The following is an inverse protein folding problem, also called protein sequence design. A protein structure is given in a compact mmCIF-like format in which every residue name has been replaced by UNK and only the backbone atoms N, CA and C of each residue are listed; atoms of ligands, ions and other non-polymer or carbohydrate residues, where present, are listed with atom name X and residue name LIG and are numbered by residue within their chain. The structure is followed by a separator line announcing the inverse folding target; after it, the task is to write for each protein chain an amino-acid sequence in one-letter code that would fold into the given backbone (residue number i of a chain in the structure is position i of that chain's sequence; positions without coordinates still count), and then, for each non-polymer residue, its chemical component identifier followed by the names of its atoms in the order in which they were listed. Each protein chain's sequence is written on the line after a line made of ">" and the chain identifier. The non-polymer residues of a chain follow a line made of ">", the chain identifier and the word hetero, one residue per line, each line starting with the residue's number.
data_IF_780278596811
#
_entry.id   IF_780278596811
#
_cell.length_a   1.000
_cell.length_b   1.000
_cell.length_c   1.000
_cell.angle_alpha   90.00
_cell.angle_beta   90.00
_cell.angle_gamma   90.00
#
_symmetry.space_group_name_H-M   'P 1'
#
loop_
_entity.id
_entity.type
_entity.pdbx_description
1 polymer ?
#
# COMPACT_ATOMS: atom_id res chain seq x y z
N UNK A 1 -8.51 12.89 -16.89
CA UNK A 1 -7.56 13.05 -15.63
C UNK A 1 -6.30 12.27 -15.89
N UNK A 2 -5.41 12.56 -15.31
CA UNK A 2 -3.54 12.07 -14.91
C UNK A 2 -3.89 10.70 -14.20
N UNK A 3 -4.35 11.33 -12.62
CA UNK A 3 -4.38 9.66 -11.71
C UNK A 3 -5.58 8.46 -12.12
N UNK A 4 -5.27 7.70 -11.41
CA UNK A 4 -6.34 6.83 -11.35
C UNK A 4 -6.88 6.83 -9.94
N UNK A 5 -7.97 7.26 -9.75
CA UNK A 5 -8.44 7.36 -8.40
C UNK A 5 -10.13 6.89 -8.53
N UNK A 6 -10.62 5.37 -7.31
CA UNK A 6 -11.82 4.92 -7.78
C UNK A 6 -11.80 4.60 -5.82
N UNK A 7 -13.21 3.72 -5.46
CA UNK A 7 -13.68 3.25 -4.51
C UNK A 7 -14.67 2.04 -4.39
N UNK A 8 -14.31 1.17 -4.00
CA UNK A 8 -15.37 0.03 -3.94
C UNK A 8 -15.91 -0.01 -2.45
N UNK A 9 -16.89 -0.70 -2.54
CA UNK A 9 -17.34 -1.56 -1.26
C UNK A 9 -17.60 -2.77 -0.51
N UNK A 10 -16.75 -3.88 0.77
CA UNK A 10 -16.56 -4.68 1.05
C UNK A 10 -18.03 -4.69 2.17
N UNK A 11 -18.39 -5.91 2.08
CA UNK A 11 -19.40 -6.26 3.40
C UNK A 11 -18.18 -6.60 4.48
N UNK A 12 -19.03 -6.17 6.11
CA UNK A 12 -17.75 -5.68 6.56
C UNK A 12 -17.55 -7.50 7.69
N UNK A 13 -18.60 -8.08 7.73
CA UNK A 13 -18.79 -8.91 8.40
C UNK A 13 -18.11 -10.05 8.26
N UNK A 14 -17.01 -10.25 7.16
CA UNK A 14 -15.95 -11.50 7.27
C UNK A 14 -14.34 -10.59 7.01
N UNK A 15 -14.79 -9.42 7.20
CA UNK A 15 -13.05 -9.02 6.60
C UNK A 15 -12.16 -7.92 7.63
N UNK A 16 -11.19 -8.52 8.46
CA UNK A 16 -10.38 -7.44 8.59
C UNK A 16 -9.59 -6.27 7.87
N UNK A 17 -9.88 -4.91 8.37
CA UNK A 17 -9.51 -3.53 7.81
C UNK A 17 -8.41 -4.07 7.62
N UNK A 18 -7.45 -4.27 8.48
CA UNK A 18 -5.62 -4.08 8.26
C UNK A 18 -5.38 -5.28 7.15
N UNK A 19 -5.88 -6.63 7.19
CA UNK A 19 -5.73 -7.52 6.06
C UNK A 19 -5.95 -7.08 4.88
N UNK A 20 -6.72 -6.31 4.76
CA UNK A 20 -7.57 -5.99 3.51
C UNK A 20 -6.96 -4.98 2.65
N UNK A 21 -6.15 -4.10 3.88
CA UNK A 21 -5.34 -2.62 3.12
C UNK A 21 -3.91 -3.78 2.40
N UNK A 22 -3.65 -4.35 3.67
CA UNK A 22 -2.51 -5.49 2.86
C UNK A 22 -2.98 -6.21 1.30
N UNK A 23 -3.87 -6.65 1.43
CA UNK A 23 -4.51 -7.28 0.31
C UNK A 23 -4.74 -6.53 -1.03
N UNK A 24 -5.21 -5.38 -0.69
CA UNK A 24 -5.28 -4.44 -1.46
C UNK A 24 -4.05 -4.05 -1.88
N UNK A 25 -3.08 -3.87 -1.52
CA UNK A 25 -1.34 -3.56 -1.95
C UNK A 25 -1.20 -4.46 -2.70
N UNK A 26 -1.34 -5.65 -2.31
CA UNK A 26 -0.66 -6.79 -3.13
C UNK A 26 -1.26 -6.87 -4.43
N UNK A 27 -2.86 -6.95 -4.42
CA UNK A 27 -3.46 -6.19 -5.74
C UNK A 27 -3.56 -5.94 -6.80
N UNK A 28 -2.54 -4.54 -6.17
CA UNK A 28 -2.51 -3.38 -7.18
C UNK A 28 -0.74 -3.47 -7.81
N UNK A 29 -0.42 -3.95 -6.78
CA UNK A 29 0.97 -4.55 -7.34
C UNK A 29 1.21 -5.82 -8.35
N UNK A 30 0.58 -6.37 -8.06
CA UNK A 30 0.61 -7.44 -9.18
C UNK A 30 -0.01 -7.29 -10.70
N UNK A 31 -1.25 -6.29 -10.27
CA UNK A 31 -1.98 -5.99 -11.82
C UNK A 31 -1.05 -5.06 -12.48
N UNK A 32 -0.36 -4.26 -11.67
CA UNK A 32 0.48 -2.82 -12.16
C UNK A 32 1.59 -3.58 -12.58
N UNK A 33 2.03 -5.32 -11.95
CA UNK A 33 2.81 -5.71 -13.05
C UNK A 33 3.00 -6.55 -14.28
N UNK A 34 1.31 -7.55 -13.85
CA UNK A 34 1.09 -8.00 -15.22
C UNK A 34 0.59 -6.83 -16.14
N UNK A 35 0.10 -5.60 -15.96
CA UNK A 35 -0.06 -4.81 -17.03
C UNK A 35 0.91 -4.20 -17.72
N UNK A 36 2.10 -3.58 -16.87
CA UNK A 36 3.17 -2.83 -17.13
C UNK A 36 4.77 -3.59 -17.16
N UNK A 37 4.86 -4.78 -16.31
CA UNK A 37 5.77 -5.19 -16.50
C UNK A 37 6.73 -4.63 -15.26
N UNK A 38 6.24 -3.84 -14.98
CA UNK A 38 6.94 -3.09 -13.45
C UNK A 38 6.83 -3.87 -12.53
N UNK A 39 8.23 -4.03 -11.26
CA UNK A 39 8.49 -4.43 -10.09
C UNK A 39 8.30 -3.25 -9.01
N UNK A 40 7.01 -3.22 -8.33
CA UNK A 40 6.61 -2.07 -7.34
C UNK A 40 6.76 -2.93 -5.89
N UNK A 41 6.69 -1.83 -5.06
CA UNK A 41 6.86 -2.22 -3.67
C UNK A 41 5.72 -1.73 -2.51
N UNK A 42 5.54 -2.17 -1.83
CA UNK A 42 5.11 -1.74 -0.56
C UNK A 42 5.45 -1.14 0.65
N UNK A 43 5.12 -0.38 1.18
CA UNK A 43 5.23 0.55 2.30
C UNK A 43 4.12 0.80 3.47
N UNK A 44 4.94 -0.64 4.58
CA UNK A 44 3.59 -0.08 5.52
C UNK A 44 3.22 1.92 5.80
N UNK A 45 1.50 1.39 6.06
CA UNK A 45 0.69 0.74 6.33
C UNK A 45 0.31 0.19 4.74
N UNK A 46 -0.50 1.74 4.20
CA UNK A 46 -1.00 1.51 2.84
C UNK A 46 -0.17 2.24 1.65
N UNK A 47 0.94 2.05 1.44
CA UNK A 47 2.02 2.71 0.63
C UNK A 47 2.31 2.03 -0.37
N UNK A 48 2.02 2.20 -2.31
CA UNK A 48 2.32 1.75 -3.19
C UNK A 48 3.63 2.60 -3.25
N UNK A 49 4.81 1.21 -3.96
CA UNK A 49 6.51 2.24 -3.92
C UNK A 49 7.06 2.15 -5.05
N UNK A 50 7.66 3.25 -5.83
CA UNK A 50 8.34 2.56 -6.73
C UNK A 50 10.34 3.07 -6.67
N UNK A 51 10.87 2.35 -6.41
CA UNK A 51 12.41 2.77 -5.39
C UNK A 51 11.92 3.69 -4.07
N UNK A 52 12.28 4.77 -3.82
CA UNK A 52 12.09 5.25 -2.80
C UNK A 52 10.58 6.25 -3.13
N UNK A 53 9.71 6.25 -4.04
CA UNK A 53 8.70 7.69 -4.49
C UNK A 53 7.83 6.98 -4.16
N UNK A 54 7.00 7.19 -3.44
CA UNK A 54 5.30 6.97 -3.52
C UNK A 54 4.83 7.07 -5.03
N UNK A 55 3.95 5.88 -5.32
CA UNK A 55 3.02 6.20 -6.88
C UNK A 55 1.45 6.00 -6.45
N UNK A 56 1.15 5.75 -5.10
CA UNK A 56 0.00 5.39 -4.47
C UNK A 56 -0.44 5.11 -3.48
N UNK A 57 -1.70 5.32 -3.17
CA UNK A 57 -2.05 4.99 -1.67
C UNK A 57 -3.58 4.24 -1.64
N UNK A 58 -3.70 3.49 -0.24
CA UNK A 58 -5.04 2.99 0.00
C UNK A 58 -5.23 3.73 1.19
N UNK A 59 -6.81 3.89 1.07
CA UNK A 59 -7.33 4.79 2.19
C UNK A 59 -8.87 3.76 2.41
N UNK A 60 -8.47 2.93 3.66
CA UNK A 60 -9.58 1.83 4.28
C UNK A 60 -10.65 2.92 5.57
N UNK A 61 -11.76 2.60 5.19
CA UNK A 61 -12.82 3.46 6.18
C UNK A 61 -14.10 2.43 6.71
N UNK A 62 -14.10 1.86 7.73
CA UNK A 62 -15.00 1.00 8.35
C UNK A 62 -16.28 1.61 8.47
N UNK A 63 -17.23 1.60 8.58
CA UNK A 63 -18.72 1.34 8.82
C UNK A 63 -19.10 0.56 9.31
N UNK A 64 -20.36 0.73 10.05
CA UNK A 64 -20.81 -0.47 11.18
C UNK A 64 -21.33 -1.78 9.93
N UNK A 65 -21.96 -1.59 8.51
CA UNK A 65 -22.44 -2.77 8.10
C UNK A 65 -20.85 -3.09 6.56
N UNK A 66 -20.17 -1.88 6.14
CA UNK A 66 -19.04 -2.25 5.47
C UNK A 66 -17.81 -1.23 5.32
N UNK A 67 -16.67 -1.95 4.64
CA UNK A 67 -16.09 -1.14 4.55
C UNK A 67 -15.76 -0.70 3.83
N UNK A 68 -15.14 0.62 3.18
CA UNK A 68 -15.20 1.59 2.07
C UNK A 68 -13.77 1.23 1.68
N UNK A 69 -13.15 0.72 0.59
CA UNK A 69 -12.15 0.74 0.15
C UNK A 69 -11.63 1.86 -1.17
N UNK A 70 -10.18 2.88 -0.54
CA UNK A 70 -10.79 4.04 -1.73
C UNK A 70 -8.95 3.73 -2.18
N UNK A 71 -8.56 3.93 -3.54
CA UNK A 71 -7.40 3.75 -4.11
C UNK A 71 -6.92 4.76 -4.80
N UNK A 72 -5.74 5.59 -4.97
CA UNK A 72 -5.06 6.57 -5.70
C UNK A 72 -4.04 6.30 -5.94
N UNK A 73 -3.64 6.52 -7.07
CA UNK A 73 -2.34 5.89 -7.87
C UNK A 73 -1.89 7.49 -9.10
N UNK A 74 -0.95 7.22 -9.07
CA UNK A 74 -0.55 8.53 -9.57
C UNK A 74 0.05 7.92 -11.43
N UNK A 75 -0.74 7.51 -12.23
CA UNK A 75 -0.34 6.81 -13.83
C UNK A 75 -0.10 7.66 -14.38
N UNK A 76 -0.26 9.16 -14.81
CA UNK A 76 -0.04 9.28 -15.90
C UNK A 76 0.34 11.26 -15.61
N UNK A 77 0.31 11.14 -14.00
CA UNK A 77 1.35 12.28 -13.90
C UNK A 77 2.18 13.11 -14.29
N UNK A 78 2.57 14.32 -14.80
CA UNK A 78 3.36 14.83 -15.43
C UNK A 78 3.97 15.97 -14.09
N UNK A 79 3.31 16.44 -13.63
CA UNK A 79 3.07 17.83 -12.32
C UNK A 79 2.88 17.27 -11.50
N UNK A 80 3.36 16.33 -10.43
CA UNK A 80 3.39 16.15 -9.35
C UNK A 80 3.63 17.52 -8.72
N UNK A 81 2.72 17.86 -7.34
CA UNK A 81 3.06 18.81 -6.55
C UNK A 81 4.44 19.17 -6.20
N UNK A 82 5.04 20.51 -5.95
CA UNK A 82 6.32 20.71 -5.70
C UNK A 82 6.64 20.69 -4.48
N UNK A 83 6.11 19.87 -3.28
CA UNK A 83 6.06 19.56 -1.92
C UNK A 83 6.27 18.19 -2.08
N UNK A 84 5.52 17.32 -3.28
CA UNK A 84 5.63 16.15 -2.82
C UNK A 84 6.74 15.79 -3.55
N UNK A 85 6.94 15.95 -4.97
CA UNK A 85 8.26 15.87 -6.13
C UNK A 85 9.38 15.20 -6.03
N UNK A 86 10.01 15.46 -4.95
CA UNK A 86 11.13 14.17 -3.98
C UNK A 86 10.62 13.14 -3.49
N UNK A 87 9.24 12.84 -3.21
CA UNK A 87 8.86 11.78 -2.57
C UNK A 87 7.88 10.66 -3.22
N UNK A 88 7.33 11.56 -4.20
CA UNK A 88 6.24 10.66 -5.19
C UNK A 88 6.90 10.82 -6.81
N UNK A 89 6.50 9.59 -7.36
CA UNK A 89 6.27 9.60 -8.99
C UNK A 89 5.05 9.41 -9.69
N UNK A 90 5.08 8.99 -10.81
CA UNK A 90 3.78 8.33 -11.57
C UNK A 90 3.85 6.78 -12.32
N UNK A 91 3.64 6.52 -13.14
CA UNK A 91 3.85 5.00 -13.66
C UNK A 91 4.44 5.69 -15.02
N UNK A 92 3.67 6.93 -15.48
CA UNK A 92 4.62 7.52 -17.29
C UNK A 92 5.62 8.05 -16.51
N UNK A 93 6.02 8.44 -15.37
CA UNK A 93 7.83 9.15 -15.04
C UNK A 93 8.72 7.84 -15.30
N UNK A 94 8.29 7.06 -14.53
CA UNK A 94 8.94 5.41 -14.53
C UNK A 94 9.26 4.84 -16.16
N UNK A 95 7.71 4.71 -16.97
CA UNK A 95 7.93 4.37 -18.35
C UNK A 95 8.40 4.70 -19.72
N UNK A 96 8.41 6.34 -19.18
CA UNK A 96 8.32 7.06 -20.27
C UNK A 96 7.20 6.83 -21.24
N UNK A 97 6.25 6.40 -20.90
CA UNK A 97 4.96 6.32 -21.88
C UNK A 97 3.95 6.76 -20.78
N UNK A 98 2.06 7.53 -22.04
CA UNK A 98 1.50 7.21 -20.49
C UNK A 98 0.72 5.94 -20.83
N UNK A 99 -0.30 5.42 -19.97
CA UNK A 99 -0.62 4.86 -19.65
C UNK A 99 -2.12 4.52 -19.95
N UNK A 100 -2.98 3.68 -20.61
CA UNK A 100 -4.62 3.48 -20.42
C UNK A 100 -4.89 2.95 -19.38
N UNK A 101 -5.63 3.99 -18.29
CA UNK A 101 -6.18 3.64 -17.26
C UNK A 101 -7.67 2.51 -16.77
N UNK A 102 -7.81 2.29 -17.86
CA UNK A 102 -8.88 1.77 -18.17
C UNK A 102 -8.64 -0.05 -17.66
N UNK A 103 -8.31 -0.48 -18.95
CA UNK A 103 -7.46 -1.78 -18.34
C UNK A 103 -6.18 -2.25 -17.60
N UNK A 104 -5.76 -1.23 -17.44
CA UNK A 104 -5.13 -0.86 -15.49
C UNK A 104 -6.07 -1.30 -14.54
N UNK A 105 -6.85 -0.41 -14.36
CA UNK A 105 -7.80 -0.99 -13.46
C UNK A 105 -8.93 -1.88 -13.59
N UNK A 106 -8.60 -2.76 -15.02
CA UNK A 106 -9.70 -4.30 -14.80
C UNK A 106 -8.31 -5.00 -14.46
N UNK A 107 -7.11 -4.97 -14.51
CA UNK A 107 -5.66 -5.98 -14.01
C UNK A 107 -5.94 -5.65 -12.32
N UNK A 108 -6.14 -4.58 -12.28
CA UNK A 108 -6.05 -4.29 -10.48
C UNK A 108 -7.03 -4.93 -9.91
N UNK A 109 -8.57 -4.60 -10.04
CA UNK A 109 -9.61 -5.14 -9.90
C UNK A 109 -9.64 -6.68 -9.85
N UNK A 110 -9.85 -7.02 -10.80
CA UNK A 110 -9.01 -8.42 -10.75
C UNK A 110 -8.18 -9.62 -9.95
N UNK A 111 -7.05 -9.04 -9.68
CA UNK A 111 -5.87 -9.45 -8.84
C UNK A 111 -6.70 -9.17 -7.34
N UNK A 112 -7.33 -7.70 -7.18
CA UNK A 112 -8.09 -7.99 -5.62
C UNK A 112 -8.86 -8.76 -4.99
N UNK A 113 -9.79 -9.23 -6.22
CA UNK A 113 -10.90 -9.75 -6.34
C UNK A 113 -10.46 -10.89 -5.61
N UNK A 114 -9.69 -11.76 -6.46
CA UNK A 114 -8.61 -12.99 -6.59
C UNK A 114 -8.29 -12.83 -5.05
N UNK A 115 -7.77 -12.19 -4.69
CA UNK A 115 -6.61 -12.51 -3.04
C UNK A 115 -7.88 -12.03 -2.05
N UNK A 116 -9.17 -11.63 -2.23
CA UNK A 116 -9.99 -11.53 -1.46
C UNK A 116 -11.00 -13.49 -0.93
N UNK A 117 -10.46 -14.32 -1.69
CA UNK A 117 -10.67 -15.51 -1.61
C UNK A 117 -9.65 -16.19 -0.46
N UNK A 118 -8.28 -15.36 -0.53
CA UNK A 118 -7.07 -15.92 -0.08
C UNK A 118 -7.33 -16.31 1.94
N UNK A 119 -6.58 -17.29 2.67
CA UNK A 119 -6.58 -16.98 3.82
C UNK A 119 -5.44 -16.14 4.49
N UNK A 120 -5.28 -15.49 5.26
CA UNK A 120 -4.71 -13.78 5.99
C UNK A 120 -3.43 -14.20 6.02
N UNK A 121 -2.54 -15.22 6.48
CA UNK A 121 -1.49 -16.01 6.09
C UNK A 121 -0.88 -16.10 5.22
N UNK A 122 -1.61 -16.25 3.66
CA UNK A 122 -1.03 -16.30 2.12
C UNK A 122 -0.86 -14.72 2.03
N UNK A 123 -1.59 -13.75 2.57
CA UNK A 123 -1.92 -12.77 1.82
C UNK A 123 -0.56 -11.80 3.04
N UNK A 124 -0.54 -11.99 4.15
CA UNK A 124 0.37 -11.58 4.92
C UNK A 124 2.15 -12.15 4.19
N UNK A 125 2.13 -13.31 3.91
CA UNK A 125 3.37 -13.77 3.12
C UNK A 125 3.66 -12.53 2.16
N UNK A 126 2.85 -13.20 0.92
CA UNK A 126 2.84 -12.04 -0.23
C UNK A 126 3.17 -10.44 -0.06
N UNK A 127 2.24 -10.19 1.19
CA UNK A 127 2.86 -8.75 1.31
C UNK A 127 4.22 -8.36 1.56
N UNK A 128 4.50 -9.18 2.60
CA UNK A 128 5.84 -9.27 3.12
C UNK A 128 7.07 -9.16 2.24
N UNK A 129 7.06 -10.21 1.17
CA UNK A 129 7.56 -10.47 0.07
C UNK A 129 7.96 -9.06 -1.08
N UNK A 130 6.60 -8.33 -1.04
CA UNK A 130 7.10 -7.08 -1.46
C UNK A 130 7.61 -5.98 -0.98
N UNK A 131 7.66 -6.14 0.53
CA UNK A 131 7.78 -4.82 1.38
C UNK A 131 9.74 -4.68 1.39
N UNK A 132 9.74 -3.72 0.94
CA UNK A 132 11.43 -2.86 0.97
C UNK A 132 11.81 -2.18 2.10
N UNK A 133 11.03 -2.49 2.95
CA UNK A 133 11.44 -1.81 4.97
C UNK A 133 11.92 -2.87 5.79
N UNK A 134 11.61 -3.94 5.46
CA UNK A 134 11.74 -5.46 6.47
C UNK A 134 13.22 -4.80 6.66
N UNK A 135 13.71 -5.17 8.02
CA UNK A 135 14.93 -5.03 9.13
C UNK A 135 15.31 -3.84 8.51
N UNK A 136 15.17 -2.46 8.08
CA UNK A 136 15.44 -1.25 8.32
C UNK A 136 14.98 -0.49 9.14
N UNK A 137 15.88 0.70 9.49
CA UNK A 137 15.70 1.67 10.19
C UNK A 137 15.38 2.43 9.81
N UNK A 138 13.92 2.99 10.71
CA UNK A 138 13.13 3.76 10.08
C UNK A 138 12.72 4.79 10.60
N UNK A 139 12.01 6.07 10.35
CA UNK A 139 11.59 7.41 11.23
C UNK A 139 10.07 6.87 11.25
N UNK A 140 9.65 6.41 12.27
CA UNK A 140 8.37 6.33 12.52
C UNK A 140 7.34 7.31 13.23
N UNK A 141 6.41 7.67 12.57
CA UNK A 141 5.73 8.63 13.54
C UNK A 141 4.12 8.17 14.02
N UNK A 142 4.01 8.03 15.12
CA UNK A 142 3.16 7.93 15.66
C UNK A 142 1.94 8.35 15.23
N UNK A 143 0.53 8.07 15.30
CA UNK A 143 -1.00 9.12 15.48
C UNK A 143 -1.13 10.31 16.50
N UNK A 144 0.02 10.78 17.02
CA UNK A 144 0.07 11.99 17.79
C UNK A 144 1.64 12.76 17.24
N UNK A 145 1.28 12.20 15.91
CA UNK A 145 3.36 13.16 15.53
C UNK A 145 4.18 12.77 16.33
N UNK A 146 4.69 12.23 17.40
CA UNK A 146 5.63 11.73 17.81
C UNK A 146 6.80 10.78 16.81
N UNK A 147 7.86 11.48 16.34
CA UNK A 147 9.11 10.56 16.32
C UNK A 147 9.52 9.89 16.83
N UNK A 148 9.82 8.17 16.28
CA UNK A 148 10.70 7.21 16.69
C UNK A 148 11.53 7.02 16.01
N UNK A 149 12.48 6.78 15.94
CA UNK A 149 13.63 5.86 15.42
C UNK A 149 13.06 4.60 15.92
N UNK A 150 12.92 3.64 15.52
CA UNK A 150 12.71 2.50 15.09
C UNK A 150 13.38 1.27 14.21
N UNK A 151 13.95 -0.20 14.34
CA UNK A 151 13.79 -0.74 12.96
C UNK A 151 12.65 -1.57 12.90
N UNK A 152 12.18 -1.56 11.49
CA UNK A 152 10.87 -2.32 11.03
C UNK A 152 11.23 -3.56 10.84
N UNK A 153 10.71 -4.96 11.93
CA UNK A 153 10.76 -5.93 11.99
C UNK A 153 10.29 -6.82 10.85
N UNK A 154 8.76 -7.02 11.40
CA UNK A 154 7.78 -7.25 10.33
C UNK A 154 6.15 -7.13 10.85
N UNK A 155 5.47 -7.61 10.30
CA UNK A 155 3.65 -7.54 10.86
C UNK A 155 3.21 -8.73 11.19
N UNK A 156 2.48 -8.87 12.43
CA UNK A 156 1.80 -9.73 12.91
C UNK A 156 0.68 -10.36 11.74
N UNK A 157 0.09 -11.21 12.68
CA UNK A 157 -1.06 -12.03 11.86
C UNK A 157 -2.40 -11.31 11.88
N UNK A 158 -2.72 -9.83 12.50
CA UNK A 158 -3.41 -8.81 12.15
C UNK A 158 -3.20 -7.76 11.11
N UNK A 159 -1.48 -7.45 10.56
CA UNK A 159 -1.45 -6.87 9.82
C UNK A 159 -0.44 -5.31 10.72
N UNK A 160 -0.73 -5.52 11.86
CA UNK A 160 0.20 -4.41 12.90
C UNK A 160 1.86 -4.45 12.68
N UNK A 161 2.34 -3.44 12.45
CA UNK A 161 3.67 -3.44 12.26
C UNK A 161 4.41 -3.56 14.06
N UNK A 162 5.93 -4.68 13.73
CA UNK A 162 6.26 -4.95 14.40
C UNK A 162 7.49 -4.01 14.57
N UNK A 163 7.65 -3.11 15.41
CA UNK A 163 9.02 -2.40 15.36
C UNK A 163 9.67 -3.03 16.75
N UNK A 164 11.01 -2.44 16.55
CA UNK A 164 12.31 -2.81 17.49
C UNK A 164 12.90 -1.33 17.93
N UNK A 165 12.28 -1.24 18.96
CA UNK A 165 12.58 0.65 19.64
C UNK A 165 13.56 0.13 21.18
N UNK A 166 15.08 1.00 20.67
CA UNK A 166 15.55 0.36 21.65
C UNK A 166 15.85 -0.87 22.25
N UNK A 167 16.27 -1.41 21.44
CA UNK A 167 16.26 -3.20 21.52
C UNK A 167 14.48 -3.88 22.36
N UNK A 168 13.68 -3.37 22.15
CA UNK A 168 12.66 -4.00 23.15
C UNK A 168 11.64 -3.86 21.64
N UNK A 169 10.72 -5.36 21.56
CA UNK A 169 9.34 -5.36 20.54
C UNK A 169 8.26 -4.38 20.77
N UNK A 170 8.06 -3.36 19.84
CA UNK A 170 6.70 -3.12 20.11
C UNK A 170 5.32 -3.61 18.86
N UNK A 171 4.27 -3.64 19.26
CA UNK A 171 2.97 -3.88 18.40
C UNK A 171 2.47 -2.46 18.02
N UNK A 172 2.76 -1.74 16.71
CA UNK A 172 1.74 -0.50 16.59
C UNK A 172 0.69 -0.64 15.70
N UNK A 173 -0.01 -0.64 15.76
CA UNK A 173 -1.82 -0.78 14.99
C UNK A 173 -1.72 0.77 13.85
N UNK A 174 -0.66 1.71 14.02
CA UNK A 174 -1.12 3.01 13.60
C UNK A 174 -0.20 3.92 13.37
N UNK A 175 0.13 4.63 12.04
CA UNK A 175 1.08 5.33 12.15
C UNK A 175 1.90 5.74 10.84
N UNK A 176 2.77 6.59 10.38
CA UNK A 176 3.27 6.03 9.01
C UNK A 176 4.90 6.56 9.23
N UNK A 177 5.68 5.81 8.61
CA UNK A 177 7.17 5.47 7.88
C UNK A 177 7.59 7.08 7.17
N UNK A 178 8.30 7.66 7.29
CA UNK A 178 8.90 8.39 6.90
C UNK A 178 10.18 7.58 5.87
#
# INVERSE_FOLDING_TARGET
>A
GESLTFSFIIDSRNQDSEILSLCCGVGIVNGIKEFTHLNCNLKWPNDIMFDNHKIGGILIEKKKDCIIVGIGLNINDSNLNSEIKNKATSLKKILNYSIQREPLLAYIVNNIEQLLNYKNDKIIKMWLSLCNHINQDINFYTTKNKLVKAKFVTINSNGEAILNINGKKEVLQSGFIQ
#
